data_IF_786216154008
#
_entry.id   IF_786216154008
#
_cell.length_a   1.000
_cell.length_b   1.000
_cell.length_c   1.000
_cell.angle_alpha   90.00
_cell.angle_beta   90.00
_cell.angle_gamma   90.00
#
_symmetry.space_group_name_H-M   'P 1'
#
loop_
_entity.id
_entity.type
_entity.pdbx_description
1 polymer ?
#
# COMPACT_ATOMS: atom_id res chain seq x y z
N UNK A 1 1.22 28.48 24.28
CA UNK A 1 -0.03 28.11 23.35
C UNK A 1 -0.30 27.80 22.16
N UNK A 2 -0.11 29.08 21.56
CA UNK A 2 0.17 29.13 19.73
C UNK A 2 0.61 27.59 18.93
N UNK A 3 1.90 27.91 19.99
CA UNK A 3 2.88 26.65 19.30
C UNK A 3 2.08 25.13 19.46
N UNK A 4 1.18 24.97 20.72
CA UNK A 4 0.57 23.33 20.59
C UNK A 4 -0.43 23.87 19.86
N UNK A 5 -1.21 24.83 19.61
CA UNK A 5 -2.25 24.79 18.27
C UNK A 5 -1.70 24.52 17.22
N UNK A 6 -1.00 24.81 17.35
CA UNK A 6 0.04 24.20 15.71
C UNK A 6 0.36 23.39 15.14
N UNK A 7 1.10 22.39 16.62
CA UNK A 7 1.32 21.19 16.69
C UNK A 7 0.54 20.36 16.51
N UNK A 8 -1.01 20.62 17.01
CA UNK A 8 -2.31 19.90 16.69
C UNK A 8 -2.68 19.83 15.16
N UNK A 9 -2.42 20.80 14.41
CA UNK A 9 -3.07 21.40 13.29
C UNK A 9 -1.71 20.60 12.46
N UNK A 10 -0.42 20.34 12.59
CA UNK A 10 0.80 20.06 11.59
C UNK A 10 0.28 18.88 11.43
N UNK A 11 -0.18 17.82 11.76
CA UNK A 11 -0.26 16.11 11.74
C UNK A 11 0.38 15.65 12.79
N UNK A 12 1.32 14.58 11.93
CA UNK A 12 1.95 13.59 12.98
C UNK A 12 3.30 13.91 12.99
N UNK A 13 4.26 13.97 14.08
CA UNK A 13 5.97 14.36 13.80
C UNK A 13 6.11 13.47 12.73
N UNK A 14 7.49 13.61 12.02
CA UNK A 14 8.49 12.76 11.35
C UNK A 14 8.76 11.54 12.22
N UNK A 15 8.91 11.51 13.70
CA UNK A 15 9.32 10.15 14.09
C UNK A 15 7.99 9.04 13.97
N UNK A 16 6.83 10.00 14.72
CA UNK A 16 5.95 9.30 13.96
C UNK A 16 5.41 8.48 13.31
N UNK A 17 5.74 9.29 11.78
CA UNK A 17 5.60 9.05 10.21
C UNK A 17 6.60 7.88 10.38
N UNK A 18 7.90 7.80 10.58
CA UNK A 18 8.76 6.73 9.93
C UNK A 18 8.86 5.35 11.04
N UNK A 19 7.60 6.15 12.35
CA UNK A 19 7.91 4.38 13.18
C UNK A 19 6.48 3.83 12.88
N UNK A 20 5.64 4.23 12.13
CA UNK A 20 4.07 3.83 11.67
C UNK A 20 5.03 2.86 10.16
N UNK A 21 5.76 4.01 9.45
CA UNK A 21 6.09 3.00 7.96
C UNK A 21 7.19 1.67 8.49
N UNK A 22 7.59 1.73 9.56
CA UNK A 22 8.78 0.61 10.20
C UNK A 22 7.56 -0.37 10.66
N UNK A 23 6.61 -0.15 11.05
CA UNK A 23 5.73 -1.13 11.68
C UNK A 23 5.10 -1.91 10.06
N UNK A 24 4.81 -1.06 9.15
CA UNK A 24 4.30 -1.90 7.98
C UNK A 24 4.98 -2.55 6.78
N UNK A 25 6.68 -1.88 7.06
CA UNK A 25 7.85 -3.10 6.27
C UNK A 25 7.81 -3.99 7.07
N UNK A 26 7.41 -3.93 8.35
CA UNK A 26 7.88 -5.37 9.60
C UNK A 26 6.74 -6.11 9.71
N UNK A 27 5.48 -5.79 8.73
CA UNK A 27 4.49 -6.44 9.31
C UNK A 27 3.86 -6.56 10.39
N UNK A 28 4.08 -5.58 11.37
CA UNK A 28 3.26 -5.56 12.49
C UNK A 28 2.31 -4.97 12.56
N UNK A 29 1.11 -5.85 12.48
CA UNK A 29 0.03 -5.57 11.97
C UNK A 29 -1.00 -4.68 13.38
N UNK A 30 -0.64 -5.33 14.13
CA UNK A 30 -1.59 -4.94 15.64
C UNK A 30 -0.67 -3.41 16.09
N UNK A 31 0.14 -3.51 16.03
CA UNK A 31 0.90 -2.45 16.32
C UNK A 31 0.74 -1.32 15.66
N UNK A 32 0.76 -1.23 14.56
CA UNK A 32 0.11 -0.20 13.35
C UNK A 32 -1.39 -0.30 13.02
N UNK A 33 -1.87 -0.92 13.93
CA UNK A 33 -3.47 -0.98 14.29
C UNK A 33 -3.63 0.06 15.21
N UNK A 34 -3.19 -0.25 16.03
CA UNK A 34 -3.30 0.86 17.05
C UNK A 34 -2.75 2.06 16.96
N UNK A 35 -1.61 2.78 16.04
CA UNK A 35 -1.09 3.87 15.63
C UNK A 35 -2.47 4.63 14.52
N UNK A 36 -2.88 3.46 13.77
CA UNK A 36 -4.32 4.10 13.34
C UNK A 36 -5.17 4.28 14.05
N UNK A 37 -6.16 4.00 14.87
CA UNK A 37 -6.80 4.02 16.17
C UNK A 37 -6.18 5.26 16.67
N UNK A 38 -5.11 5.76 16.87
CA UNK A 38 -4.93 6.56 18.20
C UNK A 38 -5.19 8.06 16.87
N UNK A 39 -5.27 7.45 15.99
CA UNK A 39 -5.39 9.10 14.83
C UNK A 39 -4.02 9.48 13.81
N UNK A 40 -3.21 8.46 13.30
CA UNK A 40 -2.32 8.32 12.26
C UNK A 40 -3.17 8.17 10.87
N UNK A 41 -2.87 9.06 9.97
CA UNK A 41 -3.84 9.36 8.92
C UNK A 41 -3.45 8.15 8.09
N UNK A 42 -4.39 7.14 7.37
CA UNK A 42 -4.14 5.68 6.79
C UNK A 42 -3.45 6.24 5.42
N UNK A 43 -3.94 7.25 5.22
CA UNK A 43 -3.07 7.41 3.67
C UNK A 43 -1.48 8.04 3.70
N UNK A 44 -0.88 8.03 4.36
CA UNK A 44 0.51 8.78 4.65
C UNK A 44 1.33 8.22 3.42
N UNK A 45 2.45 8.86 3.08
CA UNK A 45 3.26 8.87 2.18
C UNK A 45 4.36 8.99 2.43
N UNK A 46 5.43 8.22 2.00
CA UNK A 46 7.26 8.22 2.65
C UNK A 46 7.55 9.25 1.50
N UNK A 47 8.37 9.88 1.71
CA UNK A 47 9.99 10.33 0.92
C UNK A 47 9.83 9.78 -0.61
N UNK A 48 9.50 8.25 -0.53
CA UNK A 48 9.63 7.61 -1.85
C UNK A 48 8.16 7.87 -2.68
N UNK A 49 6.86 8.10 -2.14
CA UNK A 49 6.01 8.29 -2.52
C UNK A 49 5.22 7.28 -2.20
N UNK A 50 5.79 6.12 -1.36
CA UNK A 50 4.94 4.48 -1.13
C UNK A 50 4.03 5.32 0.16
N UNK A 51 2.71 4.44 0.16
CA UNK A 51 1.84 4.09 0.97
C UNK A 51 2.39 3.39 1.98
N UNK A 52 1.71 3.14 2.80
CA UNK A 52 1.27 1.99 4.28
C UNK A 52 1.36 0.95 3.27
N UNK A 53 0.03 0.93 2.57
CA UNK A 53 -0.61 -0.15 1.22
C UNK A 53 0.78 -0.91 0.30
N UNK A 54 1.37 0.30 -0.11
CA UNK A 54 1.99 -0.15 -0.69
C UNK A 54 3.84 -0.98 -0.43
N UNK A 55 3.69 -0.17 1.02
CA UNK A 55 4.95 -0.72 2.13
C UNK A 55 4.98 -2.58 2.11
N UNK A 56 3.57 -2.47 2.68
CA UNK A 56 3.09 -4.38 3.06
C UNK A 56 3.10 -4.66 1.65
N UNK A 57 2.42 -3.98 1.14
CA UNK A 57 2.18 -5.21 -0.02
C UNK A 57 3.72 -5.88 -0.83
N UNK A 58 5.00 -4.80 -1.31
CA UNK A 58 6.07 -5.01 -1.55
C UNK A 58 6.57 -5.75 -0.28
N UNK A 59 6.49 -5.62 0.86
CA UNK A 59 7.04 -6.40 2.08
C UNK A 59 6.09 -8.18 2.35
N UNK A 60 5.20 -8.19 1.43
CA UNK A 60 4.20 -9.26 1.26
C UNK A 60 3.76 -9.76 2.75
N UNK A 61 3.32 -8.90 3.15
CA UNK A 61 2.48 -8.74 4.69
C UNK A 61 0.96 -8.53 4.20
N UNK A 62 0.57 -9.92 3.98
CA UNK A 62 -0.78 -10.12 3.49
C UNK A 62 -1.60 -9.82 4.79
N UNK A 63 -1.30 -10.15 5.77
CA UNK A 63 -2.74 -9.42 7.04
C UNK A 63 -2.30 -7.75 7.38
N UNK A 64 -1.31 -7.41 7.15
CA UNK A 64 -0.97 -6.45 7.19
C UNK A 64 -1.96 -5.10 5.95
N UNK A 65 -1.60 -6.15 4.99
CA UNK A 65 -2.29 -5.24 3.80
C UNK A 65 -4.16 -5.40 3.97
N UNK A 66 -4.30 -6.74 4.22
CA UNK A 66 -5.91 -6.69 4.54
C UNK A 66 -6.57 -6.12 5.40
N UNK A 67 -5.79 -5.73 6.91
CA UNK A 67 -5.68 -4.62 7.49
C UNK A 67 -6.09 -3.25 7.18
N UNK A 68 -5.08 -2.74 6.13
CA UNK A 68 -4.84 -1.75 5.93
C UNK A 68 -6.28 -1.32 4.57
N UNK A 69 -6.48 -2.00 3.78
CA UNK A 69 -7.82 -2.15 2.99
C UNK A 69 -9.07 -2.57 3.59
N UNK A 70 -9.35 -2.87 4.92
CA UNK A 70 -10.37 -2.94 5.28
C UNK A 70 -10.89 -1.58 6.02
N UNK A 71 -9.64 -0.88 6.66
CA UNK A 71 -10.02 0.51 6.57
C UNK A 71 -10.23 1.24 5.64
N UNK A 72 -10.32 1.17 4.15
CA UNK A 72 -9.87 1.66 3.45
C UNK A 72 -8.97 2.93 2.73
N UNK A 73 -8.16 1.69 2.73
CA UNK A 73 -7.12 2.67 1.76
C UNK A 73 -7.06 2.57 0.66
N UNK A 74 -6.45 4.14 0.32
CA UNK A 74 -6.47 4.41 -1.06
C UNK A 74 -5.08 3.30 -1.80
N UNK A 75 -5.87 2.49 -3.26
CA UNK A 75 -5.36 1.87 -3.79
C UNK A 75 -4.82 2.24 -4.84
N UNK A 76 -5.18 3.41 -4.86
CA UNK A 76 -4.75 4.51 -5.91
C UNK A 76 -3.51 5.38 -6.06
N UNK A 77 -2.76 5.02 -4.93
CA UNK A 77 -1.20 5.70 -4.83
C UNK A 77 -0.56 5.37 -5.84
N UNK A 78 0.07 5.95 -6.39
CA UNK A 78 1.52 6.01 -7.35
C UNK A 78 2.90 6.33 -6.89
N UNK A 79 3.76 5.56 -6.37
CA UNK A 79 4.77 6.06 -5.89
C UNK A 79 5.87 6.37 -6.95
N UNK A 80 6.95 7.16 -6.56
CA UNK A 80 7.99 8.21 -7.26
C UNK A 80 8.54 7.01 -8.29
N UNK A 81 8.42 5.53 -8.27
CA UNK A 81 8.96 4.99 -9.50
C UNK A 81 7.81 4.23 -10.47
N UNK A 82 6.69 5.20 -10.54
CA UNK A 82 5.21 4.56 -11.48
C UNK A 82 4.44 3.75 -10.81
N UNK A 83 4.82 2.84 -9.05
CA UNK A 83 3.96 1.61 -8.98
C UNK A 83 2.71 1.89 -7.58
N UNK A 84 1.66 1.51 -7.92
CA UNK A 84 0.82 0.87 -6.91
C UNK A 84 1.15 -0.24 -6.02
N UNK A 85 0.48 -0.41 -5.41
CA UNK A 85 0.39 -1.65 -4.65
C UNK A 85 0.51 -2.79 -5.21
N UNK A 86 -0.70 -2.87 -6.04
CA UNK A 86 -0.81 -3.90 -6.82
C UNK A 86 0.29 -4.21 -7.83
N UNK A 87 0.86 -3.10 -8.41
CA UNK A 87 1.94 -3.57 -9.09
C UNK A 87 3.07 -4.23 -8.28
N UNK A 88 3.47 -3.81 -7.13
CA UNK A 88 4.25 -4.48 -6.39
C UNK A 88 4.06 -5.77 -5.98
N UNK A 89 2.56 -6.21 -5.68
CA UNK A 89 2.26 -7.17 -5.54
C UNK A 89 2.28 -8.08 -6.65
N UNK A 90 2.24 -7.55 -7.52
CA UNK A 90 2.80 -8.69 -8.94
C UNK A 90 4.25 -8.67 -8.93
N UNK A 91 5.19 -7.91 -9.09
CA UNK A 91 6.32 -7.69 -8.97
C UNK A 91 6.96 -8.30 -8.09
N UNK A 92 6.14 -8.83 -6.85
CA UNK A 92 6.84 -10.41 -5.95
C UNK A 92 6.06 -11.29 -6.52
N UNK A 93 5.22 -11.51 -6.97
CA UNK A 93 4.83 -12.78 -7.74
C UNK A 93 3.45 -13.20 -6.17
N UNK A 94 3.00 -11.99 -5.76
CA UNK A 94 2.56 -12.63 -4.47
C UNK A 94 0.74 -12.27 -4.52
N UNK A 95 0.28 -13.65 -5.07
CA UNK A 95 -1.05 -13.92 -5.67
C UNK A 95 -2.24 -13.93 -4.51
N UNK A 96 -1.98 -13.71 -3.40
CA UNK A 96 -2.94 -13.47 -2.10
C UNK A 96 -3.03 -12.38 -1.91
N UNK A 97 -2.34 -11.54 -1.87
CA UNK A 97 -1.88 -10.05 -1.65
C UNK A 97 -2.78 -9.18 -3.42
N UNK A 98 -2.08 -9.78 -4.17
CA UNK A 98 -2.66 -9.42 -5.07
C UNK A 98 -4.80 -9.28 -5.68
N UNK A 99 -4.78 -10.41 -5.23
CA UNK A 99 -6.19 -11.00 -5.35
C UNK A 99 -6.93 -9.87 -3.95
N UNK A 100 -6.28 -9.93 -3.17
CA UNK A 100 -7.30 -8.84 -1.81
C UNK A 100 -7.28 -7.42 -2.87
N UNK A 101 -5.85 -6.95 -3.33
CA UNK A 101 -6.27 -5.86 -3.97
C UNK A 101 -7.22 -5.47 -5.35
N UNK A 102 -7.07 -6.57 -5.79
CA UNK A 102 -8.12 -6.23 -7.51
C UNK A 102 -9.72 -6.26 -6.55
N UNK A 103 -9.86 -7.41 -5.77
CA UNK A 103 -11.42 -7.41 -4.93
C UNK A 103 -11.58 -5.83 -3.71
N UNK A 104 -10.42 -5.07 -3.88
CA UNK A 104 -10.53 -3.48 -3.47
C UNK A 104 -10.82 -2.52 -4.27
N UNK A 105 -10.71 -3.21 -5.34
CA UNK A 105 -11.14 -1.72 -6.63
C UNK A 105 -10.03 -1.42 -7.43
N UNK A 106 -8.45 -1.93 -6.91
CA UNK A 106 -7.21 -1.94 -7.50
C UNK A 106 -7.20 -1.88 -8.48
N UNK A 107 -6.83 -0.68 -9.70
CA UNK A 107 -6.50 -0.97 -11.10
C UNK A 107 -5.60 -1.40 -11.65
N UNK A 108 -4.89 -2.57 -12.16
CA UNK A 108 -4.00 -3.06 -12.90
C UNK A 108 -3.65 -2.46 -13.77
N UNK A 109 -4.08 -1.51 -14.12
CA UNK A 109 -3.32 -0.14 -15.33
C UNK A 109 -3.04 1.12 -14.92
N UNK A 110 -2.60 1.17 -13.89
CA UNK A 110 -2.59 2.56 -13.48
C UNK A 110 -0.90 2.34 -12.54
N UNK A 111 -0.36 3.67 -13.37
CA UNK A 111 1.14 4.34 -12.90
C UNK A 111 2.03 4.01 -14.39
N UNK A 112 3.32 4.08 -14.21
CA UNK A 112 3.98 4.17 -15.46
C UNK A 112 4.93 2.69 -15.23
N UNK A 113 4.97 2.08 -14.45
CA UNK A 113 5.08 0.54 -14.08
C UNK A 113 3.64 0.04 -13.28
N UNK A 114 2.52 -0.15 -14.11
CA UNK A 114 1.52 -0.81 -13.58
C UNK A 114 1.52 -1.90 -13.87
N UNK A 115 0.57 -2.38 -13.02
CA UNK A 115 1.08 -4.53 -12.84
C UNK A 115 0.49 -5.21 -14.12
N UNK A 116 -0.11 -4.74 -14.90
CA UNK A 116 0.24 -5.36 -16.24
C UNK A 116 1.53 -5.46 -16.90
N UNK A 117 2.23 -3.77 -17.08
CA UNK A 117 3.12 -3.90 -17.25
C UNK A 117 4.26 -4.47 -16.84
N UNK A 118 4.30 -4.88 -15.55
CA UNK A 118 5.18 -5.75 -14.44
C UNK A 118 4.91 -7.09 -15.35
N UNK A 119 4.19 -7.39 -15.54
CA UNK A 119 3.49 -8.58 -15.58
C UNK A 119 3.84 -9.27 -16.89
N UNK A 120 3.89 -8.45 -17.71
CA UNK A 120 4.36 -8.35 -19.36
C UNK A 120 5.97 -8.26 -19.19
N UNK A 121 6.79 -7.68 -18.72
CA UNK A 121 7.92 -7.01 -18.64
C UNK A 121 8.69 -8.46 -18.20
N UNK A 122 8.10 -8.77 -17.15
CA UNK A 122 9.40 -9.96 -16.40
C UNK A 122 8.65 -11.21 -17.01
N UNK A 123 7.77 -11.53 -17.63
CA UNK A 123 6.92 -12.53 -18.23
C UNK A 123 6.76 -13.57 -17.24
N UNK A 124 5.73 -13.03 -16.70
CA UNK A 124 5.03 -13.76 -15.12
C UNK A 124 3.21 -14.28 -15.98
N UNK A 125 3.49 -14.94 -16.37
CA UNK A 125 1.68 -15.42 -17.02
C UNK A 125 0.98 -16.20 -16.09
N UNK A 126 1.19 -16.26 -14.81
CA UNK A 126 0.41 -16.60 -13.51
C UNK A 126 -0.67 -15.56 -13.35
N UNK A 127 0.55 -14.33 -12.96
CA UNK A 127 -0.20 -12.53 -12.47
C UNK A 127 -0.98 -12.26 -13.27
N UNK A 128 -0.56 -12.24 -14.71
CA UNK A 128 -1.05 -12.06 -15.92
C UNK A 128 -1.81 -12.98 -15.93
N UNK A 129 -2.40 -13.63 -15.80
CA UNK A 129 -3.41 -14.19 -16.02
C UNK A 129 -4.74 -14.04 -14.78
N UNK A 130 -3.99 -13.99 -13.59
CA UNK A 130 -4.99 -13.51 -12.09
C UNK A 130 -5.44 -11.98 -12.52
N UNK A 131 -4.68 -11.31 -13.29
CA UNK A 131 -4.98 -9.96 -13.75
C UNK A 131 -6.02 -9.73 -14.65
N UNK A 132 -6.06 -10.76 -15.79
CA UNK A 132 -6.63 -10.90 -16.72
C UNK A 132 -8.16 -11.50 -15.96
N UNK A 133 -8.10 -12.15 -15.58
CA UNK A 133 -9.73 -12.58 -14.49
C UNK A 133 -10.22 -11.94 -14.01
N UNK A 134 -9.49 -11.03 -12.92
CA UNK A 134 -10.08 -10.81 -11.65
C UNK A 134 -10.37 -9.11 -12.14
N UNK A 135 -9.88 -8.52 -13.07
CA UNK A 135 -9.75 -7.21 -13.49
C UNK A 135 -10.82 -6.50 -14.41
N UNK A 136 -11.18 -7.65 -14.40
CA UNK A 136 -12.64 -7.03 -15.63
C UNK A 136 -13.94 -7.39 -14.76
N UNK A 137 -13.76 -7.73 -13.80
CA UNK A 137 -15.02 -8.43 -12.82
C UNK A 137 -15.82 -6.68 -12.51
#
# INVERSE_FOLDING_TARGET
>A
MTARAEDQAAGPSTAVIEGVFDLARDGRTGPLAEMLDAGVPLDLVNGRGDSLLIVAAYGQHRETVRELLRRGADTAVVNNMGQTALACAVFRGNEPILLALLQAGADPELGSHSGIQIADQFALPRMREVLETHAGA
#
